data_IF_105063636598
#
_entry.id   IF_105063636598
#
_cell.length_a   1.000
_cell.length_b   1.000
_cell.length_c   1.000
_cell.angle_alpha   90.00
_cell.angle_beta   90.00
_cell.angle_gamma   90.00
#
_symmetry.space_group_name_H-M   'P 1'
#
loop_
_entity.id
_entity.type
_entity.pdbx_description
1 polymer ?
#
# COMPACT_ATOMS: atom_id res chain seq x y z
N UNK A 1 2.26 3.19 10.38
CA UNK A 1 2.21 2.42 9.21
C UNK A 1 2.99 4.09 7.60
N UNK A 2 3.90 3.45 6.95
CA UNK A 2 4.27 3.92 5.41
C UNK A 2 4.46 3.36 4.31
N UNK A 3 4.49 4.15 3.34
CA UNK A 3 5.32 3.31 1.92
C UNK A 3 6.06 4.00 2.11
N UNK A 4 7.32 2.93 1.58
CA UNK A 4 8.45 3.60 1.38
C UNK A 4 8.98 3.02 -0.43
N UNK A 5 9.91 3.83 -1.13
CA UNK A 5 9.85 3.41 -2.54
C UNK A 5 10.89 2.55 -2.28
N UNK A 6 10.92 1.28 -3.20
CA UNK A 6 12.53 0.62 -3.08
C UNK A 6 12.99 0.71 -4.79
N UNK A 7 12.27 -0.12 -5.56
CA UNK A 7 12.36 -0.25 -6.89
C UNK A 7 12.05 0.40 -8.00
N UNK A 8 10.94 1.13 -7.86
CA UNK A 8 10.37 1.58 -9.01
C UNK A 8 10.70 2.71 -9.39
N UNK A 9 11.16 3.13 -10.38
CA UNK A 9 11.60 4.88 -10.80
C UNK A 9 10.68 5.47 -12.34
N UNK A 10 10.63 6.80 -12.47
CA UNK A 10 9.55 7.06 -13.13
C UNK A 10 10.80 7.41 -14.32
N UNK A 11 10.37 7.08 -15.73
CA UNK A 11 11.86 7.60 -16.82
C UNK A 11 11.40 8.89 -16.93
N UNK A 12 12.58 9.61 -17.40
CA UNK A 12 12.33 10.99 -18.00
C UNK A 12 11.91 11.24 -19.24
N UNK A 13 10.66 11.77 -19.01
CA UNK A 13 10.23 12.38 -19.89
C UNK A 13 10.92 12.83 -20.99
N UNK A 14 10.87 12.23 -22.92
CA UNK A 14 11.83 12.68 -23.42
C UNK A 14 12.07 13.84 -24.09
N UNK A 15 10.43 14.99 -23.98
CA UNK A 15 10.51 16.00 -23.51
C UNK A 15 11.11 16.97 -22.96
N UNK A 16 11.40 16.46 -21.87
CA UNK A 16 12.04 17.42 -20.35
C UNK A 16 13.48 16.45 -19.73
N UNK A 17 14.61 17.28 -21.14
CA UNK A 17 15.67 16.27 -20.83
C UNK A 17 16.76 16.26 -18.94
N UNK A 18 16.12 17.57 -19.00
CA UNK A 18 17.06 17.92 -17.22
C UNK A 18 15.48 17.55 -16.56
N UNK A 19 14.80 16.92 -16.25
CA UNK A 19 13.71 15.96 -15.62
C UNK A 19 14.92 14.90 -14.73
N UNK A 20 15.19 15.38 -13.57
CA UNK A 20 15.17 14.28 -12.62
C UNK A 20 14.33 12.65 -12.85
N UNK A 21 15.52 11.61 -12.69
CA UNK A 21 14.45 10.24 -12.55
C UNK A 21 14.07 10.51 -11.36
N UNK A 22 12.74 10.27 -10.96
CA UNK A 22 11.72 10.20 -10.03
C UNK A 22 11.19 8.95 -9.38
N UNK A 23 11.16 8.48 -8.10
CA UNK A 23 10.35 7.45 -7.41
C UNK A 23 9.31 7.60 -7.84
N UNK A 24 8.60 6.61 -8.25
CA UNK A 24 6.95 6.12 -8.24
C UNK A 24 6.57 6.45 -6.68
N UNK A 25 5.41 7.06 -6.59
CA UNK A 25 4.59 6.77 -4.98
C UNK A 25 4.40 5.62 -4.35
N UNK A 26 4.70 4.64 -3.56
CA UNK A 26 4.59 3.79 -2.55
C UNK A 26 5.50 2.69 -2.83
N UNK A 27 5.67 1.73 -2.54
CA UNK A 27 6.97 0.84 -2.62
C UNK A 27 6.46 -0.65 -1.43
N UNK A 28 7.50 -0.80 -0.85
CA UNK A 28 7.61 -1.50 0.24
C UNK A 28 6.24 -0.72 1.50
N UNK A 29 5.26 -1.90 1.98
CA UNK A 29 4.83 -1.35 3.54
C UNK A 29 5.34 -1.59 4.46
N UNK A 30 5.67 -0.72 5.19
CA UNK A 30 6.49 -0.63 6.50
C UNK A 30 5.83 -0.36 8.11
N UNK A 31 6.45 -0.40 9.10
CA UNK A 31 5.77 0.86 9.98
C UNK A 31 6.63 0.69 11.34
N UNK A 32 6.52 1.67 11.69
CA UNK A 32 7.55 1.73 13.49
C UNK A 32 6.61 1.73 14.71
N UNK A 33 7.18 1.65 15.99
CA UNK A 33 6.39 1.76 16.42
C UNK A 33 6.91 2.59 17.88
N UNK A 34 6.11 2.95 18.62
CA UNK A 34 6.48 4.47 19.63
C UNK A 34 7.31 3.87 20.87
N UNK A 35 8.25 3.74 21.12
CA UNK A 35 9.15 3.27 22.56
C UNK A 35 8.01 4.24 23.48
N UNK A 36 8.33 5.65 23.65
CA UNK A 36 8.27 6.47 24.71
C UNK A 36 7.55 7.49 24.34
N UNK A 37 7.31 7.62 22.85
CA UNK A 37 6.37 9.17 22.14
C UNK A 37 7.59 9.69 21.50
N UNK A 38 8.79 9.70 22.13
CA UNK A 38 9.92 10.20 21.53
C UNK A 38 10.81 9.40 20.48
N UNK A 39 10.97 7.92 20.85
CA UNK A 39 11.47 6.98 19.91
C UNK A 39 10.70 6.47 19.61
N UNK A 40 11.63 5.92 18.58
CA UNK A 40 10.49 4.24 17.50
C UNK A 40 11.61 3.68 17.10
N UNK A 41 10.79 2.32 17.14
CA UNK A 41 11.56 1.25 16.66
C UNK A 41 12.38 1.51 15.19
N UNK A 42 13.01 0.08 14.77
CA UNK A 42 13.75 0.01 13.45
C UNK A 42 12.41 -0.20 12.66
N UNK A 43 12.62 0.44 11.07
CA UNK A 43 11.01 -0.32 10.76
C UNK A 43 11.29 -1.49 10.26
N UNK A 44 9.57 -2.17 10.38
CA UNK A 44 9.71 -3.13 10.21
C UNK A 44 8.74 -3.32 8.75
N UNK A 45 9.30 -4.15 7.73
CA UNK A 45 8.12 -4.37 6.36
C UNK A 45 7.39 -5.35 7.02
N UNK A 46 6.23 -5.31 6.32
CA UNK A 46 4.86 -6.06 6.37
C UNK A 46 4.58 -6.57 4.93
N UNK A 47 4.76 -5.30 3.90
CA UNK A 47 4.65 -5.95 2.31
C UNK A 47 5.56 -5.50 1.60
N UNK A 48 6.00 -6.58 0.56
CA UNK A 48 7.38 -5.99 -0.22
C UNK A 48 6.46 -5.46 -1.25
N UNK A 49 7.08 -4.66 -2.43
CA UNK A 49 6.95 -4.87 -3.41
C UNK A 49 6.32 -6.19 -4.18
N UNK A 50 7.49 -6.58 -4.53
CA UNK A 50 7.66 -8.05 -5.05
C UNK A 50 6.50 -8.88 -4.51
N UNK A 51 5.70 -8.61 -3.39
CA UNK A 51 4.73 -9.87 -2.99
C UNK A 51 3.24 -9.20 -4.10
N UNK A 52 3.11 -8.22 -4.30
CA UNK A 52 2.52 -7.43 -5.14
C UNK A 52 3.01 -7.23 -6.79
N UNK A 53 3.03 -8.27 -7.07
CA UNK A 53 3.92 -8.89 -8.79
C UNK A 53 4.59 -7.81 -9.35
N UNK A 54 5.71 -6.70 -8.47
CA UNK A 54 6.26 -5.03 -8.91
C UNK A 54 5.34 -3.73 -8.53
N UNK A 55 4.05 -4.07 -8.47
CA UNK A 55 3.62 -2.99 -8.39
C UNK A 55 3.49 -2.30 -7.08
N UNK A 56 4.10 -0.90 -6.80
CA UNK A 56 4.28 -0.15 -5.61
C UNK A 56 2.65 -0.38 -4.88
N UNK A 57 3.12 -0.74 -3.71
CA UNK A 57 2.22 -0.05 -2.20
C UNK A 57 1.64 0.97 -1.71
N UNK A 58 0.71 1.18 -1.54
CA UNK A 58 0.76 2.70 -1.00
C UNK A 58 -0.56 2.37 0.37
N UNK A 59 0.09 2.64 1.34
CA UNK A 59 -1.03 3.02 2.57
C UNK A 59 -1.07 4.40 3.32
N UNK A 60 -2.23 5.24 3.22
CA UNK A 60 -2.49 6.38 3.30
C UNK A 60 -3.62 6.36 4.73
N UNK A 61 -4.58 5.28 4.61
CA UNK A 61 -5.74 6.06 6.01
C UNK A 61 -5.04 4.92 7.13
N UNK A 62 -5.85 4.85 7.98
CA UNK A 62 -5.52 4.34 9.72
C UNK A 62 -6.05 2.81 9.44
N UNK A 63 -5.43 2.65 10.69
CA UNK A 63 -5.50 0.95 11.37
C UNK A 63 -6.99 0.78 11.58
N UNK A 64 -7.57 -0.03 11.51
CA UNK A 64 -9.01 -0.48 12.43
C UNK A 64 -8.43 -1.77 12.97
N UNK A 65 -8.77 -1.90 14.54
CA UNK A 65 -8.73 -2.88 15.05
C UNK A 65 -10.37 -3.38 15.24
N UNK A 66 -10.89 -4.72 15.18
CA UNK A 66 -11.69 -5.31 15.18
C UNK A 66 -11.90 -5.58 16.93
N UNK A 67 -13.36 -5.67 17.01
CA UNK A 67 -13.61 -6.44 18.31
C UNK A 67 -12.75 -7.85 18.73
N UNK A 68 -12.74 -8.57 17.92
CA UNK A 68 -11.90 -9.93 18.26
C UNK A 68 -10.33 -9.70 17.95
N UNK A 69 -10.17 -8.43 17.71
CA UNK A 69 -8.77 -8.06 17.98
C UNK A 69 -7.49 -8.59 16.54
N UNK A 70 -8.05 -8.64 15.61
CA UNK A 70 -7.75 -8.20 14.43
C UNK A 70 -7.61 -6.97 14.19
N UNK A 71 -6.54 -6.79 12.81
CA UNK A 71 -5.73 -5.75 12.72
C UNK A 71 -5.69 -5.70 11.53
N UNK A 72 -7.01 -4.63 10.42
CA UNK A 72 -6.74 -4.15 9.50
C UNK A 72 -6.26 -3.28 9.09
N UNK A 73 -5.65 -2.93 7.67
CA UNK A 73 -5.28 -2.07 7.44
C UNK A 73 -5.20 -2.11 5.89
N UNK A 74 -6.14 -0.33 5.46
CA UNK A 74 -6.30 -0.57 3.77
C UNK A 74 -4.65 -0.27 3.32
N UNK A 75 -4.90 -0.89 1.90
CA UNK A 75 -3.71 -0.94 0.96
C UNK A 75 -4.65 -0.67 -0.25
N UNK A 76 -3.68 -0.18 -1.13
CA UNK A 76 -3.46 -0.09 -3.00
C UNK A 76 -2.34 -0.34 -3.58
N UNK A 77 -2.93 -0.99 -4.57
CA UNK A 77 -1.46 -0.79 -5.66
C UNK A 77 -1.55 -0.10 -6.69
N UNK A 78 -0.42 0.83 -6.30
CA UNK A 78 -0.90 2.39 -7.60
C UNK A 78 0.91 1.84 -8.71
N UNK A 79 -0.01 1.26 -9.87
CA UNK A 79 1.05 0.98 -10.98
C UNK A 79 1.37 1.95 -11.56
N UNK A 80 2.54 2.70 -12.23
CA UNK A 80 3.66 3.57 -12.35
C UNK A 80 2.62 4.26 -13.92
N UNK A 81 2.53 5.43 -13.86
CA UNK A 81 1.43 6.31 -15.15
C UNK A 81 2.27 6.48 -15.93
N UNK A 82 3.80 6.53 -15.68
CA UNK A 82 4.48 7.04 -17.15
C UNK A 82 5.34 6.07 -17.13
N UNK A 83 5.82 5.32 -18.54
CA UNK A 83 6.75 4.76 -19.04
C UNK A 83 7.94 4.34 -17.72
N UNK A 84 7.75 2.86 -16.96
CA UNK A 84 8.38 2.78 -15.24
C UNK A 84 9.83 2.67 -16.14
N UNK A 85 11.06 2.41 -15.13
CA UNK A 85 12.29 1.68 -15.75
C UNK A 85 11.76 0.37 -15.96
N UNK A 86 12.55 -0.84 -16.10
CA UNK A 86 11.97 -2.16 -16.32
C UNK A 86 11.90 -2.81 -15.61
N UNK A 87 12.18 -2.66 -13.89
CA UNK A 87 12.16 -2.97 -12.59
C UNK A 87 10.72 -2.41 -12.43
N UNK A 88 9.79 -1.92 -13.37
CA UNK A 88 8.34 -2.02 -12.33
C UNK A 88 7.27 -2.34 -13.87
N UNK A 89 6.63 -3.17 -13.46
CA UNK A 89 5.49 -3.71 -14.26
C UNK A 89 4.33 -2.18 -14.73
N UNK A 90 4.75 -2.74 -16.08
CA UNK A 90 3.81 -1.68 -16.76
C UNK A 90 2.60 -2.17 -17.17
N UNK A 91 1.56 -1.40 -17.30
CA UNK A 91 0.17 -1.75 -17.25
C UNK A 91 -0.52 -2.48 -16.02
N UNK A 92 0.05 -2.91 -15.11
CA UNK A 92 -0.01 -3.58 -13.93
C UNK A 92 -1.70 -2.77 -13.38
N UNK A 93 -2.90 -3.69 -13.18
CA UNK A 93 -4.22 -3.66 -12.50
C UNK A 93 -4.17 -2.69 -11.71
N UNK A 94 -5.21 -1.45 -11.75
CA UNK A 94 -4.92 -0.84 -10.27
C UNK A 94 -6.18 -1.54 -9.44
N UNK A 95 -5.46 -2.05 -8.27
CA UNK A 95 -5.79 -3.00 -7.26
C UNK A 95 -5.79 -2.45 -6.16
N UNK A 96 -6.85 -2.92 -4.63
CA UNK A 96 -6.66 -2.24 -3.28
C UNK A 96 -6.92 -3.99 -2.74
N UNK A 97 -7.03 -3.70 -1.35
CA UNK A 97 -7.08 -4.73 -0.60
C UNK A 97 -6.97 -4.10 1.21
N UNK A 98 -6.92 -4.97 2.06
CA UNK A 98 -6.37 -5.03 3.10
C UNK A 98 -5.34 -5.76 4.05
N UNK A 99 -4.26 -5.00 4.16
CA UNK A 99 -3.53 -6.04 5.55
C UNK A 99 -3.72 -6.30 6.53
N UNK A 100 -4.29 -7.71 6.93
CA UNK A 100 -4.61 -8.65 8.10
C UNK A 100 -3.82 -8.95 9.13
N UNK A 101 -3.76 -8.78 10.32
CA UNK A 101 -2.67 -9.39 11.49
C UNK A 101 -3.95 -10.02 12.29
N UNK A 102 -3.67 -11.11 13.06
CA UNK A 102 -3.88 -11.99 13.69
C UNK A 102 -3.76 -12.10 15.11
N UNK A 103 -2.52 -11.05 15.37
CA UNK A 103 -1.22 -11.86 16.14
C UNK A 103 -0.67 -10.10 17.03
N UNK A 104 -1.85 -9.06 16.68
CA UNK A 104 -1.47 -7.87 17.09
C UNK A 104 -0.11 -7.28 16.08
N UNK A 105 -0.06 -7.30 15.00
CA UNK A 105 1.02 -6.99 13.74
C UNK A 105 2.29 -7.36 14.13
N UNK A 106 2.54 -8.68 14.73
CA UNK A 106 3.60 -9.61 14.38
C UNK A 106 3.70 -10.05 13.15
N UNK A 107 3.05 -10.48 12.66
CA UNK A 107 2.74 -11.17 11.07
C UNK A 107 1.29 -10.81 10.39
N UNK A 108 1.86 -10.40 9.03
CA UNK A 108 0.68 -9.59 8.39
C UNK A 108 0.40 -10.92 6.44
N UNK A 109 -0.68 -10.61 6.45
CA UNK A 109 -1.01 -11.35 5.34
C UNK A 109 -2.15 -10.35 4.68
N UNK A 110 -1.70 -10.17 2.78
CA UNK A 110 -3.04 -9.63 2.11
C UNK A 110 -3.95 -10.03 2.31
N UNK A 111 -5.33 -9.97 2.35
CA UNK A 111 -6.39 -10.47 1.60
C UNK A 111 -6.52 -10.56 0.00
N UNK A 112 -7.58 -10.83 -0.42
CA UNK A 112 -8.37 -11.03 -1.98
C UNK A 112 -8.31 -9.36 -2.03
N UNK A 113 -7.51 -9.31 -3.05
CA UNK A 113 -7.71 -8.14 -4.38
C UNK A 113 -8.86 -7.75 -4.54
N UNK A 114 -9.35 -6.39 -4.43
CA UNK A 114 -10.33 -6.07 -5.78
C UNK A 114 -10.29 -5.05 -6.45
N UNK A 115 -10.71 -5.38 -7.20
CA UNK A 115 -10.80 -3.84 -8.80
C UNK A 115 -11.45 -3.53 -9.28
N UNK A 116 -11.85 -2.37 -9.88
CA UNK A 116 -12.98 -1.98 -10.60
C UNK A 116 -12.23 -1.73 -12.30
N UNK A 117 -13.29 -2.06 -13.09
CA UNK A 117 -13.04 -2.39 -14.68
C UNK A 117 -13.35 -0.59 -15.07
N UNK A 118 -13.78 -0.28 -14.50
CA UNK A 118 -14.06 1.34 -15.00
C UNK A 118 -13.18 2.87 -14.22
N UNK A 119 -12.81 2.44 -13.02
CA UNK A 119 -12.08 3.50 -12.16
C UNK A 119 -11.00 2.70 -11.12
N UNK A 120 -10.43 3.30 -10.30
CA UNK A 120 -8.67 3.29 -9.31
C UNK A 120 -9.75 3.25 -8.26
N UNK A 121 -9.31 2.00 -7.11
CA UNK A 121 -9.62 1.82 -6.08
C UNK A 121 -8.30 2.57 -4.70
N UNK A 122 -8.32 3.47 -4.58
CA UNK A 122 -7.37 4.23 -3.94
C UNK A 122 -7.83 4.61 -2.22
N UNK A 123 -6.90 4.94 -1.69
CA UNK A 123 -7.49 5.75 -0.42
C UNK A 123 -8.78 5.27 0.63
N UNK A 124 -8.31 3.79 0.37
CA UNK A 124 -9.53 2.99 1.15
C UNK A 124 -9.69 3.37 3.27
N UNK A 125 -10.76 2.99 3.21
CA UNK A 125 -11.01 3.51 4.52
C UNK A 125 -12.00 2.22 4.98
N UNK A 126 -11.69 2.26 6.20
CA UNK A 126 -12.31 0.59 6.78
C UNK A 126 -13.27 1.38 7.79
N UNK A 127 -14.68 0.15 8.10
CA UNK A 127 -15.62 0.41 9.01
C UNK A 127 -15.99 -1.12 9.40
N UNK A 128 -15.94 -1.36 10.83
CA UNK A 128 -16.10 -2.79 11.21
C UNK A 128 -17.80 -2.52 11.88
N UNK A 129 -18.98 -3.02 11.14
CA UNK A 129 -20.19 -3.15 11.31
C UNK A 129 -20.54 -3.96 12.63
N UNK A 130 -21.41 -3.82 13.48
CA UNK A 130 -22.30 -4.41 14.79
C UNK A 130 -22.47 -6.02 14.25
N UNK A 131 -22.89 -6.93 13.26
CA UNK A 131 -22.52 -8.00 12.89
C UNK A 131 -21.04 -8.77 12.43
N UNK A 132 -19.85 -7.80 12.27
CA UNK A 132 -18.91 -8.32 12.30
C UNK A 132 -18.05 -8.07 10.94
N UNK A 133 -19.00 -7.36 9.70
CA UNK A 133 -18.39 -7.48 8.74
C UNK A 133 -17.59 -5.98 8.59
N UNK A 134 -16.97 -6.03 7.55
CA UNK A 134 -15.72 -5.02 6.88
C UNK A 134 -16.23 -4.74 5.58
N UNK A 135 -16.77 -3.07 6.63
CA UNK A 135 -16.88 -1.76 4.84
C UNK A 135 -15.55 -1.15 4.52
N UNK A 136 -15.55 -1.79 3.07
CA UNK A 136 -14.07 -0.44 2.37
C UNK A 136 -14.64 0.01 1.41
N UNK A 137 -14.42 1.56 2.02
CA UNK A 137 -14.66 2.75 1.19
C UNK A 137 -13.49 3.17 0.48
N UNK A 138 -13.39 3.56 -0.54
CA UNK A 138 -12.72 3.79 -1.90
C UNK A 138 -13.03 5.58 -2.42
N UNK A 139 -11.66 6.06 -2.72
CA UNK A 139 -11.85 7.02 -3.68
C UNK A 139 -11.63 6.51 -5.00
N UNK A 140 -12.32 7.51 -5.98
CA UNK A 140 -12.31 6.81 -7.07
C UNK A 140 -11.78 7.68 -8.02
#
# INVERSE_FOLDING_TARGET
FYSESQVCKRVRPFNKPDAATRWCPGGDIKYVRSECGARWTKPATILTQGQSAGVPNVVANQLVVTPAGRWLLPVWMEPPKSEPTKECPAHAPHAAGVLISEDRGKSWHLSQIVSHPETWLIEGTLAVLENQTILQMFRT
#
